data_IF_942985288957
#
_entry.id   IF_942985288957
#
_cell.length_a   1.000
_cell.length_b   1.000
_cell.length_c   1.000
_cell.angle_alpha   90.00
_cell.angle_beta   90.00
_cell.angle_gamma   90.00
#
_symmetry.space_group_name_H-M   'P 1'
#
loop_
_entity.id
_entity.type
_entity.pdbx_description
1 polymer ?
#
# COMPACT_ATOMS: atom_id res chain seq x y z
N UNK A 1 -8.36 8.59 -30.22
CA UNK A 1 -8.37 7.41 -29.24
C UNK A 1 -8.87 6.59 -30.70
N UNK A 2 -8.41 5.36 -30.47
CA UNK A 2 -8.90 4.14 -31.64
C UNK A 2 -10.42 3.74 -31.21
N UNK A 3 -10.70 2.72 -31.92
CA UNK A 3 -12.25 2.27 -31.61
C UNK A 3 -12.58 1.63 -30.58
N UNK A 4 -13.80 1.99 -29.60
CA UNK A 4 -13.43 1.11 -28.67
C UNK A 4 -12.47 1.44 -27.22
N UNK A 5 -11.48 2.48 -27.54
CA UNK A 5 -10.25 3.16 -26.36
C UNK A 5 -10.80 4.43 -25.43
N UNK A 6 -11.04 3.95 -24.42
CA UNK A 6 -11.97 5.12 -23.65
C UNK A 6 -11.16 6.06 -22.12
N UNK A 7 -11.07 7.27 -22.70
CA UNK A 7 -9.99 8.02 -21.49
C UNK A 7 -10.56 6.96 -20.31
N UNK A 8 -9.77 7.00 -18.97
CA UNK A 8 -9.72 6.82 -17.47
C UNK A 8 -9.66 7.66 -16.76
N UNK A 9 -7.95 8.01 -16.60
CA UNK A 9 -7.57 9.44 -16.10
C UNK A 9 -7.03 10.52 -17.01
N UNK A 10 -6.87 11.24 -16.75
CA UNK A 10 -5.87 12.81 -17.51
C UNK A 10 -5.45 13.40 -16.51
N UNK A 11 -4.45 13.45 -15.83
CA UNK A 11 -3.72 14.20 -14.80
C UNK A 11 -2.01 14.96 -15.15
N UNK A 12 -2.03 15.75 -14.41
CA UNK A 12 0.07 15.86 -13.95
C UNK A 12 0.12 14.75 -13.09
N UNK A 13 1.63 15.03 -13.12
CA UNK A 13 2.15 14.43 -12.02
C UNK A 13 3.30 14.27 -12.92
N UNK A 14 4.38 13.35 -11.99
CA UNK A 14 5.68 13.07 -12.36
C UNK A 14 6.07 11.69 -12.39
N UNK A 15 7.16 11.47 -13.22
CA UNK A 15 7.28 9.61 -13.42
C UNK A 15 9.02 9.56 -13.67
N UNK A 16 9.35 8.63 -13.72
CA UNK A 16 10.65 8.43 -13.52
C UNK A 16 10.77 6.95 -13.97
N UNK A 17 12.14 6.69 -15.13
CA UNK A 17 12.27 4.75 -15.05
C UNK A 17 13.64 4.79 -14.03
N UNK A 18 13.25 3.58 -12.71
CA UNK A 18 14.02 3.45 -12.32
C UNK A 18 14.82 1.81 -12.53
N UNK A 19 14.47 1.04 -13.39
CA UNK A 19 15.07 -0.28 -13.82
C UNK A 19 14.58 -0.02 -15.45
N UNK A 20 15.98 -0.37 -16.04
CA UNK A 20 16.01 -0.27 -17.39
C UNK A 20 16.89 -1.06 -18.02
N UNK A 21 16.25 -2.41 -18.86
CA UNK A 21 16.93 -4.00 -19.51
C UNK A 21 17.32 -4.33 -18.14
N UNK A 22 16.68 -4.45 -16.96
CA UNK A 22 17.02 -4.95 -16.27
C UNK A 22 18.47 -4.23 -15.11
N UNK A 23 18.78 -3.66 -15.33
CA UNK A 23 19.78 -2.85 -14.79
C UNK A 23 19.00 -1.54 -13.78
N UNK A 24 19.22 -1.02 -12.63
CA UNK A 24 18.59 -0.30 -11.44
C UNK A 24 19.67 0.71 -12.29
N UNK A 25 18.67 2.41 -12.23
CA UNK A 25 19.29 3.64 -12.52
C UNK A 25 19.87 4.55 -11.60
N UNK A 26 21.05 4.80 -11.39
CA UNK A 26 21.29 5.82 -10.12
C UNK A 26 21.36 6.58 -9.94
N UNK A 27 20.95 7.20 -10.94
CA UNK A 27 20.65 8.88 -11.32
C UNK A 27 19.36 9.24 -12.13
N UNK A 28 18.22 8.58 -11.54
CA UNK A 28 17.35 8.41 -12.21
C UNK A 28 16.52 9.90 -11.20
N UNK A 29 16.21 10.70 -12.90
CA UNK A 29 15.59 11.99 -11.92
C UNK A 29 13.97 12.05 -12.73
N UNK A 30 12.85 12.82 -11.44
CA UNK A 30 11.67 12.90 -11.85
C UNK A 30 11.65 13.92 -13.01
N UNK A 31 10.75 13.54 -14.05
CA UNK A 31 10.14 14.09 -14.61
C UNK A 31 8.68 14.23 -15.00
N UNK A 32 8.68 15.67 -14.39
CA UNK A 32 6.90 16.12 -14.72
C UNK A 32 6.86 16.40 -15.90
N UNK A 33 5.13 16.35 -15.84
CA UNK A 33 4.41 16.08 -17.00
C UNK A 33 2.49 15.61 -17.18
N UNK A 34 2.24 15.32 -18.20
CA UNK A 34 1.06 14.83 -17.94
C UNK A 34 0.74 13.32 -18.01
N UNK A 35 -0.18 12.73 -17.31
CA UNK A 35 -0.26 11.23 -17.41
C UNK A 35 -1.58 10.73 -18.03
N UNK A 36 -1.63 10.05 -18.90
CA UNK A 36 -3.19 9.64 -19.24
C UNK A 36 -3.19 8.28 -19.07
N UNK A 37 -4.03 7.78 -18.52
CA UNK A 37 -5.07 6.59 -18.37
C UNK A 37 -5.57 6.13 -19.74
N UNK A 38 -6.06 4.89 -20.01
CA UNK A 38 -7.17 4.60 -20.79
C UNK A 38 -7.62 2.79 -20.33
N UNK A 39 -8.53 2.72 -20.81
CA UNK A 39 -8.56 1.24 -21.30
C UNK A 39 -7.80 0.39 -21.26
N UNK A 40 -6.97 0.70 -22.57
CA UNK A 40 -5.83 0.45 -23.30
C UNK A 40 -4.67 0.51 -22.84
N UNK A 41 -3.95 1.42 -22.97
CA UNK A 41 -2.79 1.92 -22.60
C UNK A 41 -2.74 3.38 -21.71
N UNK A 42 -1.56 3.28 -20.47
CA UNK A 42 -0.97 4.60 -19.80
C UNK A 42 0.03 5.32 -21.02
N UNK A 43 0.08 6.73 -21.12
CA UNK A 43 0.66 7.40 -21.51
C UNK A 43 1.51 8.99 -20.69
N UNK A 44 2.68 8.57 -20.97
CA UNK A 44 3.70 9.83 -19.53
C UNK A 44 3.75 10.58 -20.94
N UNK A 45 3.79 11.89 -20.88
CA UNK A 45 3.78 13.29 -21.58
C UNK A 45 4.70 14.17 -21.26
N UNK A 46 6.04 14.11 -21.68
CA UNK A 46 6.90 15.53 -20.74
C UNK A 46 7.61 16.14 -21.56
N UNK A 47 8.72 16.87 -20.70
CA UNK A 47 9.60 17.94 -21.98
C UNK A 47 10.38 17.20 -23.14
N UNK A 48 10.55 15.57 -22.26
CA UNK A 48 11.74 14.51 -23.15
C UNK A 48 11.07 14.09 -24.24
N UNK A 49 9.36 13.89 -24.45
CA UNK A 49 8.68 13.42 -25.27
C UNK A 49 7.25 12.50 -24.87
N UNK A 50 7.09 11.67 -25.55
CA UNK A 50 6.13 10.54 -24.86
C UNK A 50 6.54 9.31 -25.23
N UNK A 51 6.40 8.55 -23.74
CA UNK A 51 6.08 7.36 -23.72
C UNK A 51 4.69 6.59 -23.44
N UNK A 52 4.29 5.21 -24.37
CA UNK A 52 2.98 4.85 -24.09
C UNK A 52 3.73 3.33 -23.96
N UNK A 53 2.69 3.36 -22.91
CA UNK A 53 2.78 2.10 -22.11
C UNK A 53 1.41 0.78 -22.56
N UNK A 54 1.17 0.01 -23.46
CA UNK A 54 0.23 -1.07 -23.37
C UNK A 54 0.15 -1.48 -22.19
N UNK A 55 -1.16 -1.53 -21.42
CA UNK A 55 -1.82 -1.93 -20.54
C UNK A 55 -0.70 -3.35 -19.98
N UNK A 56 -1.19 -4.54 -21.19
CA UNK A 56 -1.00 -5.40 -21.43
C UNK A 56 0.52 -5.81 -20.89
N UNK A 57 1.45 -4.82 -21.16
CA UNK A 57 2.89 -5.01 -20.71
C UNK A 57 3.33 -4.83 -19.62
N UNK A 58 2.26 -4.44 -18.46
CA UNK A 58 2.63 -3.57 -17.22
C UNK A 58 2.25 -5.70 -16.51
N UNK A 59 2.68 -6.06 -16.10
CA UNK A 59 3.24 -7.13 -15.33
C UNK A 59 2.84 -7.05 -13.62
N UNK A 60 3.33 -6.22 -13.20
CA UNK A 60 2.81 -6.39 -11.51
C UNK A 60 2.94 -5.01 -11.51
N UNK A 61 2.43 -4.50 -10.34
CA UNK A 61 2.33 -3.04 -9.79
C UNK A 61 3.03 -3.99 -8.57
N UNK A 62 3.79 -2.59 -7.90
CA UNK A 62 5.02 -2.86 -6.73
C UNK A 62 4.50 -1.97 -5.47
N UNK A 63 4.69 -1.83 -4.60
CA UNK A 63 4.15 -1.31 -3.62
C UNK A 63 6.18 -0.17 -3.53
N UNK A 64 5.74 0.46 -2.40
CA UNK A 64 7.72 0.88 -2.36
C UNK A 64 8.72 0.20 -2.43
N UNK A 65 9.50 -0.31 -3.70
CA UNK A 65 10.52 -0.64 -3.79
C UNK A 65 11.26 0.14 -3.08
N UNK A 66 12.73 -0.67 -2.41
CA UNK A 66 13.40 -0.03 -1.65
C UNK A 66 14.52 0.45 -2.71
N UNK A 67 13.88 1.58 -3.88
CA UNK A 67 14.92 2.46 -4.94
C UNK A 67 15.31 3.25 -3.84
N UNK A 68 16.32 3.64 -3.25
CA UNK A 68 17.25 4.43 -3.00
C UNK A 68 16.69 5.73 -2.64
N UNK A 69 17.28 6.40 -1.50
CA UNK A 69 16.53 7.91 -0.67
C UNK A 69 16.61 9.04 -1.86
N UNK A 70 16.59 9.08 -2.63
CA UNK A 70 16.46 9.83 -4.17
C UNK A 70 14.98 9.80 -4.37
N UNK A 71 14.60 8.49 -4.50
CA UNK A 71 12.82 8.58 -4.40
C UNK A 71 11.79 8.61 -3.30
N UNK A 72 12.88 9.28 -2.32
CA UNK A 72 11.79 9.98 -0.64
C UNK A 72 11.43 10.93 -0.67
N UNK A 73 11.70 11.97 -2.46
CA UNK A 73 11.13 13.19 -2.84
C UNK A 73 9.83 13.19 -2.86
N UNK A 74 8.67 12.65 -3.17
CA UNK A 74 7.70 12.74 -3.51
C UNK A 74 6.74 11.58 -3.15
N UNK A 75 6.06 12.41 -2.61
CA UNK A 75 4.68 11.92 -1.60
C UNK A 75 3.89 10.54 -2.64
N UNK A 76 3.80 9.84 -2.37
CA UNK A 76 2.59 8.59 -3.47
C UNK A 76 3.62 8.65 -4.61
N UNK A 77 3.70 7.36 -4.91
CA UNK A 77 3.86 7.16 -6.09
C UNK A 77 3.40 5.15 -6.52
N UNK A 78 2.77 4.80 -7.63
CA UNK A 78 2.81 3.76 -7.95
C UNK A 78 3.77 3.11 -8.66
N UNK A 79 4.31 1.73 -8.18
CA UNK A 79 5.76 0.97 -9.00
C UNK A 79 5.00 0.34 -10.51
N UNK A 80 5.44 0.60 -11.68
CA UNK A 80 4.97 -0.59 -12.74
C UNK A 80 6.12 -1.30 -13.05
N UNK A 81 6.31 -2.66 -12.86
CA UNK A 81 7.07 -3.64 -13.31
C UNK A 81 6.73 -4.01 -14.56
N UNK A 82 7.21 -3.80 -15.80
CA UNK A 82 7.08 -3.99 -17.44
C UNK A 82 7.38 -5.49 -17.46
N UNK A 83 7.19 -5.79 -18.43
CA UNK A 83 7.20 -7.53 -19.27
C UNK A 83 8.68 -7.29 -20.24
N UNK A 84 9.39 -5.85 -19.98
CA UNK A 84 10.72 -6.03 -20.63
C UNK A 84 11.90 -5.92 -18.90
N UNK A 85 11.23 -5.95 -17.96
CA UNK A 85 11.66 -5.87 -16.61
C UNK A 85 12.22 -4.37 -16.19
N UNK A 86 11.94 -3.79 -17.02
CA UNK A 86 11.99 -2.38 -16.82
C UNK A 86 10.63 -1.77 -15.58
N UNK A 87 11.16 -0.68 -14.81
CA UNK A 87 10.37 -0.28 -13.58
C UNK A 87 10.40 0.91 -13.69
N UNK A 88 8.88 1.97 -13.96
CA UNK A 88 8.78 2.48 -14.30
C UNK A 88 7.61 3.37 -12.94
N UNK A 89 8.16 4.36 -12.53
CA UNK A 89 7.27 4.83 -10.98
C UNK A 89 6.40 6.42 -11.93
N UNK A 90 5.51 6.10 -10.78
CA UNK A 90 4.01 7.39 -11.84
C UNK A 90 3.62 7.35 -10.58
N UNK A 91 3.75 9.16 -10.26
CA UNK A 91 3.00 9.82 -8.73
C UNK A 91 2.24 10.79 -9.41
N UNK A 92 0.97 10.61 -9.62
CA UNK A 92 0.18 11.46 -10.07
C UNK A 92 -0.25 12.56 -9.21
N UNK A 93 -1.17 13.77 -9.54
CA UNK A 93 -1.52 15.17 -8.82
C UNK A 93 -2.21 14.40 -7.49
N UNK A 94 -3.31 13.20 -7.63
CA UNK A 94 -3.80 12.03 -6.67
C UNK A 94 -3.50 10.95 -6.63
N UNK A 95 -2.35 10.65 -6.17
CA UNK A 95 -1.73 9.61 -6.48
C UNK A 95 -2.65 7.94 -5.49
N UNK A 96 -3.75 8.40 -4.86
CA UNK A 96 -4.68 7.04 -4.18
C UNK A 96 -5.71 6.99 -5.21
N UNK A 97 -5.85 7.95 -5.58
CA UNK A 97 -7.37 8.17 -6.70
C UNK A 97 -6.50 7.25 -8.43
N UNK A 98 -5.29 7.80 -8.69
CA UNK A 98 -4.70 7.36 -9.83
C UNK A 98 -4.31 5.67 -9.49
N UNK A 99 -4.03 5.28 -8.64
CA UNK A 99 -3.47 4.21 -8.14
C UNK A 99 -4.64 3.04 -8.31
N UNK A 100 -6.16 3.28 -7.69
CA UNK A 100 -7.04 2.85 -7.69
C UNK A 100 -7.75 2.95 -9.19
N UNK A 101 -7.82 3.72 -10.25
CA UNK A 101 -8.23 3.62 -11.51
C UNK A 101 -7.26 3.16 -12.14
N UNK A 102 -6.08 2.91 -11.98
CA UNK A 102 -4.76 1.69 -12.64
C UNK A 102 -5.57 0.36 -12.31
N UNK A 103 -5.59 -0.06 -11.02
CA UNK A 103 -6.46 -1.48 -11.02
C UNK A 103 -7.31 -1.23 -11.45
N UNK A 104 -8.30 -0.80 -11.67
CA UNK A 104 -9.57 -0.97 -12.15
C UNK A 104 -9.48 -0.83 -13.85
N UNK A 105 -8.37 -0.36 -14.75
CA UNK A 105 -7.96 -0.52 -15.93
C UNK A 105 -7.76 -1.64 -15.92
N UNK A 106 -6.58 -2.23 -15.09
CA UNK A 106 -6.01 -4.21 -15.29
C UNK A 106 -6.78 -4.99 -15.25
N UNK A 107 -8.20 -4.84 -13.72
CA UNK A 107 -8.82 -5.89 -13.43
C UNK A 107 -10.03 -5.97 -13.58
N UNK A 108 -10.91 -4.86 -13.93
CA UNK A 108 -12.26 -4.51 -14.35
C UNK A 108 -12.85 -5.59 -15.27
N UNK A 109 -13.65 -5.85 -14.92
CA UNK A 109 -14.50 -7.45 -15.93
C UNK A 109 -13.49 -8.18 -16.22
N UNK A 110 -12.23 -8.78 -15.71
CA UNK A 110 -11.47 -10.28 -16.08
C UNK A 110 -12.19 -10.87 -15.48
N UNK A 111 -12.03 -11.86 -16.08
CA UNK A 111 -12.88 -13.10 -15.43
C UNK A 111 -11.55 -13.69 -14.77
N UNK A 112 -11.93 -14.44 -13.15
CA UNK A 112 -10.97 -15.55 -12.56
C UNK A 112 -11.86 -16.56 -12.36
N UNK A 113 -10.97 -17.84 -11.77
CA UNK A 113 -11.95 -18.84 -10.63
C UNK A 113 -12.22 -18.33 -9.42
N UNK A 114 -12.87 -18.59 -8.77
CA UNK A 114 -13.14 -18.41 -7.30
C UNK A 114 -13.90 -19.51 -6.88
N UNK A 115 -13.45 -19.76 -5.61
CA UNK A 115 -14.17 -20.56 -4.54
C UNK A 115 -14.35 -19.59 -3.09
N UNK A 116 -15.77 -19.41 -3.22
CA UNK A 116 -16.09 -18.77 -1.82
C UNK A 116 -17.06 -19.08 -1.33
N UNK A 117 -17.51 -19.02 0.24
CA UNK A 117 -16.76 -19.67 1.24
C UNK A 117 -15.31 -20.86 1.30
N UNK A 118 -14.00 -20.88 0.59
CA UNK A 118 -13.04 -22.28 0.51
C UNK A 118 -13.09 -22.76 2.19
N UNK A 119 -13.32 -21.47 3.29
CA UNK A 119 -13.05 -21.63 4.63
C UNK A 119 -13.97 -21.07 5.26
N UNK A 120 -14.84 -21.63 6.37
CA UNK A 120 -15.75 -20.72 7.29
C UNK A 120 -15.37 -21.00 8.73
N UNK A 121 -15.19 -20.48 9.45
CA UNK A 121 -15.09 -20.98 10.74
C UNK A 121 -13.88 -21.65 11.05
N UNK A 122 -12.88 -21.64 10.50
CA UNK A 122 -12.09 -23.05 10.05
C UNK A 122 -12.44 -24.21 9.84
N UNK A 123 -13.36 -24.32 9.35
CA UNK A 123 -14.04 -25.65 8.67
C UNK A 123 -13.73 -25.34 6.86
N UNK A 124 -12.92 -26.01 5.95
CA UNK A 124 -13.08 -26.22 4.90
C UNK A 124 -14.58 -26.55 4.18
N UNK A 125 -14.75 -25.80 3.20
CA UNK A 125 -16.24 -26.46 2.28
C UNK A 125 -16.49 -27.00 1.76
N UNK A 126 -17.37 -27.39 1.12
CA UNK A 126 -18.02 -28.25 0.09
C UNK A 126 -17.77 -27.41 -1.57
N UNK A 127 -17.80 -25.63 -1.20
CA UNK A 127 -18.00 -24.80 -2.24
C UNK A 127 -17.04 -25.24 -3.40
N UNK A 128 -17.41 -24.82 -4.41
CA UNK A 128 -16.53 -25.63 -5.70
C UNK A 128 -15.97 -24.61 -6.76
N UNK A 129 -15.11 -24.33 -7.59
CA UNK A 129 -14.55 -23.43 -8.20
C UNK A 129 -15.55 -22.91 -9.23
N UNK A 130 -16.07 -21.78 -9.32
CA UNK A 130 -16.78 -20.73 -10.17
C UNK A 130 -15.81 -20.09 -11.14
N UNK A 131 -16.42 -19.83 -11.96
CA UNK A 131 -15.83 -18.77 -12.83
C UNK A 131 -16.41 -17.39 -12.12
N UNK A 132 -15.70 -16.42 -12.20
CA UNK A 132 -16.30 -15.47 -11.26
C UNK A 132 -15.38 -13.80 -11.67
N UNK A 133 -15.90 -12.94 -11.74
CA UNK A 133 -15.85 -11.39 -12.41
C UNK A 133 -15.47 -10.39 -11.42
N UNK A 134 -14.00 -9.76 -11.92
CA UNK A 134 -13.44 -9.18 -11.06
C UNK A 134 -13.63 -7.81 -10.92
N UNK A 135 -14.41 -6.93 -9.76
CA UNK A 135 -14.36 -5.58 -10.06
C UNK A 135 -13.44 -4.99 -9.17
N UNK A 136 -13.12 -3.91 -8.83
CA UNK A 136 -12.51 -2.85 -7.77
C UNK A 136 -13.23 -1.55 -8.03
N UNK A 137 -13.73 -1.72 -6.35
CA UNK A 137 -14.37 -0.81 -5.45
C UNK A 137 -13.25 0.28 -4.78
N UNK A 138 -13.86 0.86 -3.91
CA UNK A 138 -13.17 1.83 -3.07
C UNK A 138 -13.16 1.04 -2.09
N UNK A 139 -11.51 0.62 -1.68
CA UNK A 139 -11.58 0.04 -0.39
C UNK A 139 -11.65 -1.39 -0.35
N UNK A 140 -12.61 -2.27 -1.77
CA UNK A 140 -12.65 -3.50 -1.79
C UNK A 140 -12.59 -4.35 -3.23
N UNK A 141 -12.39 -5.09 -3.13
CA UNK A 141 -12.05 -6.30 -4.52
C UNK A 141 -13.17 -7.03 -4.14
N UNK A 142 -14.24 -7.08 -5.45
CA UNK A 142 -15.14 -7.49 -5.48
C UNK A 142 -15.25 -8.89 -6.62
N UNK A 143 -16.32 -9.64 -6.48
CA UNK A 143 -16.60 -11.33 -7.10
C UNK A 143 -18.12 -11.33 -7.40
N UNK A 144 -18.40 -10.79 -8.82
CA UNK A 144 -19.60 -11.37 -9.01
C UNK A 144 -19.67 -12.92 -9.88
N UNK A 145 -19.76 -13.89 -8.97
CA UNK A 145 -19.80 -15.26 -9.29
C UNK A 145 -20.66 -15.85 -10.54
N UNK A 146 -20.33 -17.07 -10.99
CA UNK A 146 -21.30 -17.40 -12.10
C UNK A 146 -22.38 -17.99 -11.81
N UNK A 147 -22.49 -18.39 -10.15
CA UNK A 147 -23.68 -18.84 -9.25
C UNK A 147 -24.75 -17.80 -9.26
N UNK A 148 -24.36 -16.49 -9.58
CA UNK A 148 -25.09 -15.43 -8.50
C UNK A 148 -25.04 -14.84 -7.36
N UNK A 149 -23.93 -15.33 -6.93
CA UNK A 149 -23.25 -15.03 -5.92
C UNK A 149 -22.63 -13.56 -5.80
N UNK A 150 -22.54 -12.96 -5.16
CA UNK A 150 -21.35 -11.47 -4.88
C UNK A 150 -20.47 -11.54 -3.51
N UNK A 151 -19.86 -11.85 -3.85
CA UNK A 151 -18.42 -11.96 -2.58
C UNK A 151 -17.59 -10.42 -2.79
N UNK A 152 -17.99 -9.88 -1.32
CA UNK A 152 -16.91 -8.18 -1.48
C UNK A 152 -15.50 -8.79 -0.66
N UNK A 153 -14.32 -8.77 -0.79
CA UNK A 153 -13.11 -8.67 -0.01
C UNK A 153 -13.00 -7.27 0.38
N UNK A 154 -13.51 -6.76 1.75
CA UNK A 154 -13.04 -5.20 2.63
C UNK A 154 -11.43 -5.29 2.79
N UNK A 155 -10.59 -4.36 1.63
CA UNK A 155 -9.29 -4.68 2.02
C UNK A 155 -8.90 -4.14 3.30
N UNK A 156 -9.73 -3.31 4.17
CA UNK A 156 -9.28 -3.14 5.64
C UNK A 156 -9.64 -4.15 6.50
N UNK A 157 -10.47 -5.16 5.89
CA UNK A 157 -10.45 -6.26 6.88
C UNK A 157 -9.48 -7.69 6.52
N UNK A 158 -8.64 -7.74 5.76
CA UNK A 158 -8.05 -8.67 5.35
C UNK A 158 -7.05 -8.94 6.56
N UNK A 159 -7.58 -10.27 7.12
CA UNK A 159 -6.49 -11.36 8.24
C UNK A 159 -5.26 -11.56 7.47
N UNK A 160 -5.16 -12.45 6.53
CA UNK A 160 -4.29 -12.62 5.92
C UNK A 160 -3.92 -13.05 4.40
N UNK A 161 -3.12 -13.31 3.54
CA UNK A 161 -3.05 -14.05 2.13
C UNK A 161 -1.85 -14.28 1.67
N UNK A 162 -2.11 -15.36 1.33
CA UNK A 162 -1.22 -16.63 0.75
C UNK A 162 -1.17 -17.01 -0.79
N UNK A 163 -0.12 -16.74 -1.42
CA UNK A 163 0.02 -17.26 -3.10
C UNK A 163 0.55 -18.51 -2.71
N UNK A 164 -0.28 -19.36 -3.11
CA UNK A 164 0.05 -21.01 -3.33
C UNK A 164 -0.55 -21.87 -4.47
N UNK A 165 0.26 -22.62 -5.23
CA UNK A 165 0.15 -23.81 -6.10
C UNK A 165 -0.62 -24.29 -5.97
N UNK A 166 -2.44 -25.04 -5.80
CA UNK A 166 -2.96 -25.65 -5.92
C UNK A 166 -3.47 -26.05 -7.03
N UNK A 167 -4.33 -27.64 -7.13
CA UNK A 167 -5.03 -28.13 -8.06
C UNK A 167 -6.35 -27.64 -8.71
N UNK A 168 -6.81 -26.88 -9.62
CA UNK A 168 -7.64 -25.84 -9.75
C UNK A 168 -8.35 -26.53 -11.44
N UNK A 169 -9.73 -27.25 -11.10
CA UNK A 169 -10.32 -27.94 -12.27
C UNK A 169 -9.04 -28.93 -12.70
N UNK A 170 -8.40 -29.79 -12.42
CA UNK A 170 -7.54 -30.78 -12.52
C UNK A 170 -6.06 -30.49 -12.91
N UNK A 171 -5.89 -28.93 -12.69
CA UNK A 171 -4.77 -28.32 -13.40
C UNK A 171 -3.98 -27.62 -12.23
N UNK A 172 -2.78 -27.48 -12.28
CA UNK A 172 -1.85 -26.91 -10.94
C UNK A 172 -2.08 -25.57 -11.16
N UNK A 173 -2.35 -25.04 -10.68
CA UNK A 173 -2.47 -22.90 -10.86
C UNK A 173 -2.50 -22.36 -9.99
N UNK A 174 -1.74 -21.36 -9.72
CA UNK A 174 -1.46 -20.21 -8.95
C UNK A 174 -3.19 -19.89 -8.12
N UNK A 175 -3.05 -20.19 -6.82
CA UNK A 175 -4.49 -19.40 -6.23
C UNK A 175 -3.49 -18.79 -5.27
N UNK A 176 -4.68 -17.67 -5.33
CA UNK A 176 -4.82 -16.43 -4.13
C UNK A 176 -5.57 -16.84 -3.12
N UNK A 177 -4.77 -16.88 -1.20
CA UNK A 177 -5.73 -17.47 -0.37
C UNK A 177 -6.50 -16.21 0.09
N UNK A 178 -7.64 -15.94 0.32
CA UNK A 178 -7.51 -14.21 1.28
C UNK A 178 -9.00 -14.95 2.27
N UNK A 179 -8.29 -14.45 3.90
CA UNK A 179 -9.18 -14.33 4.74
C UNK A 179 -9.28 -13.40 5.03
N UNK A 180 -10.85 -13.14 5.07
CA UNK A 180 -11.45 -12.08 5.18
C UNK A 180 -12.54 -11.80 6.55
N UNK A 181 -12.96 -11.26 6.87
CA UNK A 181 -14.38 -11.06 7.67
C UNK A 181 -15.73 -10.89 6.30
N UNK A 182 -16.48 -12.03 6.81
CA UNK A 182 -18.49 -11.52 6.36
C UNK A 182 -18.66 -11.44 7.28
N UNK A 183 -19.85 -10.42 7.77
CA UNK A 183 -20.52 -10.39 8.36
C UNK A 183 -20.47 -10.81 10.15
N UNK A 184 -19.43 -10.58 10.19
CA UNK A 184 -18.60 -10.78 11.24
C UNK A 184 -18.07 -11.95 11.89
N UNK A 185 -17.73 -12.90 10.29
CA UNK A 185 -17.41 -14.54 10.41
C UNK A 185 -16.32 -14.70 9.58
N UNK A 186 -14.96 -15.18 10.08
CA UNK A 186 -13.80 -15.44 9.31
C UNK A 186 -13.96 -16.19 7.69
N UNK A 187 -14.05 -15.57 6.77
CA UNK A 187 -13.68 -16.90 6.13
C UNK A 187 -12.80 -16.60 4.88
N UNK A 188 -12.20 -18.02 4.32
CA UNK A 188 -11.63 -17.65 3.22
C UNK A 188 -11.77 -17.87 1.90
N UNK A 189 -12.00 -17.10 0.96
CA UNK A 189 -12.16 -16.69 -0.76
C UNK A 189 -10.81 -17.09 -1.75
N UNK A 190 -10.31 -18.23 -2.13
CA UNK A 190 -9.64 -18.53 -2.93
C UNK A 190 -9.71 -18.15 -4.65
N UNK A 191 -8.91 -17.44 -4.95
CA UNK A 191 -8.93 -16.63 -5.95
C UNK A 191 -7.71 -17.45 -7.40
N UNK A 192 -8.05 -17.64 -8.72
CA UNK A 192 -7.18 -18.45 -9.25
C UNK A 192 -7.30 -17.76 -10.65
N UNK A 193 -5.91 -17.02 -11.46
CA UNK A 193 -6.35 -16.72 -13.02
C UNK A 193 -5.22 -16.78 -13.55
N UNK A 194 -5.04 -16.06 -14.66
CA UNK A 194 -3.48 -15.30 -15.43
C UNK A 194 -2.17 -15.40 -14.18
N UNK A 195 -1.24 -15.78 -14.38
CA UNK A 195 0.06 -15.60 -13.80
C UNK A 195 -0.33 -14.08 -13.59
N UNK A 196 -0.22 -12.94 -14.31
CA UNK A 196 -0.28 -11.74 -14.43
C UNK A 196 -1.46 -11.43 -13.74
N UNK A 197 -2.66 -11.74 -13.91
CA UNK A 197 -4.07 -11.15 -13.24
C UNK A 197 -3.45 -11.96 -11.67
N UNK A 198 -3.16 -13.23 -11.31
CA UNK A 198 -2.72 -13.23 -9.54
C UNK A 198 -2.16 -12.02 -9.29
N UNK A 199 -0.58 -11.89 -9.54
CA UNK A 199 0.53 -11.00 -9.53
C UNK A 199 -0.40 -9.42 -8.90
N UNK A 200 -0.75 -8.80 -10.44
CA UNK A 200 -1.78 -7.46 -10.01
C UNK A 200 -2.79 -7.57 -8.53
N UNK A 201 -3.25 -8.81 -8.75
CA UNK A 201 -4.26 -8.58 -7.59
C UNK A 201 -3.62 -8.89 -6.28
N UNK A 202 -2.48 -10.31 -6.20
CA UNK A 202 -2.06 -10.43 -5.18
C UNK A 202 -1.32 -8.72 -4.31
N UNK A 203 -0.53 -7.82 -5.34
CA UNK A 203 -0.46 -6.91 -4.89
C UNK A 203 -0.83 -5.94 -3.89
N UNK A 204 -2.49 -5.90 -4.93
CA UNK A 204 -3.42 -5.00 -4.22
C UNK A 204 -3.98 -5.55 -2.60
N UNK A 205 -4.43 -7.12 -2.70
CA UNK A 205 -4.69 -7.71 -1.26
C UNK A 205 -3.64 -7.53 -0.67
N UNK A 206 -2.09 -7.79 -0.82
CA UNK A 206 -1.42 -7.44 0.42
C UNK A 206 -1.05 -6.29 0.89
N UNK A 207 -1.87 -5.40 -0.09
CA UNK A 207 -1.78 -3.81 0.02
C UNK A 207 -2.82 -3.43 1.46
N UNK A 208 -4.05 -4.57 1.30
CA UNK A 208 -4.92 -4.48 2.39
C UNK A 208 -4.35 -5.45 3.19
N UNK A 209 -3.95 -6.46 3.17
CA UNK A 209 -3.38 -7.24 4.41
C UNK A 209 -2.85 -6.45 5.21
N UNK A 210 -1.52 -5.83 4.70
CA UNK A 210 -0.77 -4.93 5.25
C UNK A 210 -1.53 -3.62 6.09
N UNK A 211 -2.11 -3.22 5.38
CA UNK A 211 -3.25 -2.25 6.19
C UNK A 211 -3.98 -2.39 7.48
N UNK A 212 -4.60 -3.86 7.29
CA UNK A 212 -4.72 -4.63 8.17
C UNK A 212 -3.92 -5.33 9.26
N UNK A 213 -3.00 -5.32 9.13
CA UNK A 213 -1.72 -5.58 10.15
C UNK A 213 -1.41 -4.69 11.10
N UNK A 214 -1.34 -3.28 10.45
CA UNK A 214 -1.26 -2.48 10.56
C UNK A 214 -2.22 -1.39 11.71
N UNK A 215 -3.10 -2.54 11.53
CA UNK A 215 -4.74 -2.53 12.54
C UNK A 215 -5.35 -0.96 12.83
N UNK A 216 -4.21 0.38 12.15
CA UNK A 216 -4.82 1.55 13.14
C UNK A 216 -4.77 2.40 11.75
N UNK A 217 -6.20 2.87 11.22
CA UNK A 217 -6.18 4.39 11.03
C UNK A 217 -5.81 5.65 11.56
N UNK A 218 -4.07 5.82 11.57
CA UNK A 218 -3.57 6.73 12.05
C UNK A 218 -3.88 7.86 11.13
N UNK A 219 -4.43 8.87 12.03
CA UNK A 219 -4.68 10.50 11.50
C UNK A 219 -3.59 10.72 10.56
N UNK A 220 -3.47 11.83 9.89
CA UNK A 220 -2.50 12.58 9.05
C UNK A 220 -1.58 12.86 10.19
N UNK A 221 -1.90 13.49 10.91
CA UNK A 221 -0.73 13.91 11.94
C UNK A 221 0.15 12.64 13.06
N UNK A 222 -0.54 11.94 13.15
CA UNK A 222 0.08 10.20 14.04
C UNK A 222 1.08 9.73 12.54
N UNK A 223 0.51 9.98 11.32
CA UNK A 223 1.49 9.11 10.17
C UNK A 223 2.52 10.55 10.02
N UNK A 224 2.81 11.51 10.39
CA UNK A 224 4.21 12.56 10.39
C UNK A 224 4.67 12.46 11.10
N UNK A 225 4.31 11.71 12.67
CA UNK A 225 5.20 11.56 13.44
C UNK A 225 5.71 10.24 13.95
N UNK A 226 4.82 9.26 13.16
CA UNK A 226 5.72 8.19 13.17
C UNK A 226 6.90 8.22 11.52
N UNK A 227 6.47 8.82 10.52
CA UNK A 227 7.53 9.37 9.73
C UNK A 227 8.55 9.92 10.26
N UNK A 228 8.65 10.43 11.14
CA UNK A 228 9.56 11.81 11.82
C UNK A 228 10.40 10.38 12.44
N UNK A 229 9.82 9.69 13.29
CA UNK A 229 11.01 8.54 13.91
C UNK A 229 11.57 7.89 12.80
N UNK A 230 11.05 7.65 12.04
CA UNK A 230 11.11 6.43 11.04
C UNK A 230 12.60 6.61 10.15
N UNK A 231 12.57 8.09 9.86
CA UNK A 231 13.82 9.09 9.57
C UNK A 231 14.78 9.35 10.22
N UNK A 232 14.61 8.63 11.52
CA UNK A 232 15.98 9.07 12.68
C UNK A 232 15.97 10.02 13.02
N UNK A 233 14.73 11.00 13.48
CA UNK A 233 14.89 11.96 13.79
C UNK A 233 14.43 11.63 15.76
N UNK A 234 14.87 12.34 16.23
CA UNK A 234 15.26 11.86 17.82
C UNK A 234 13.75 12.00 18.46
N UNK A 235 13.27 11.38 18.76
CA UNK A 235 11.49 11.97 19.81
C UNK A 235 11.51 13.54 20.13
N UNK A 236 12.76 13.66 21.17
CA UNK A 236 12.81 14.97 21.57
C UNK A 236 12.60 16.17 20.39
N UNK A 237 13.01 16.08 19.24
CA UNK A 237 13.51 16.72 18.14
C UNK A 237 12.12 16.95 17.31
N UNK A 238 11.28 16.10 17.50
CA UNK A 238 10.06 15.67 16.86
C UNK A 238 8.93 16.85 16.75
N UNK A 239 9.05 17.53 18.01
CA UNK A 239 7.85 18.77 18.08
C UNK A 239 8.38 19.69 17.35
N UNK A 240 9.50 20.22 17.20
CA UNK A 240 10.28 21.38 16.71
C UNK A 240 10.39 20.65 14.87
N UNK A 241 10.88 19.27 14.57
CA UNK A 241 10.68 19.01 13.02
C UNK A 241 9.17 19.35 12.50
N UNK A 242 8.60 18.95 13.14
CA UNK A 242 7.15 18.98 12.36
C UNK A 242 6.29 20.26 12.81
N UNK A 243 6.55 20.97 13.67
CA UNK A 243 6.03 22.21 14.24
C UNK A 243 4.74 21.86 15.39
N UNK A 244 4.75 21.24 15.89
CA UNK A 244 3.78 20.66 16.71
C UNK A 244 4.08 20.99 18.02
N UNK A 245 2.92 21.18 19.06
CA UNK A 245 3.19 21.21 20.49
C UNK A 245 3.81 20.03 20.67
N UNK A 246 4.63 20.06 22.19
CA UNK A 246 5.04 19.05 22.74
C UNK A 246 3.85 17.88 22.94
N UNK A 247 3.48 18.60 23.98
CA UNK A 247 1.82 18.26 24.51
C UNK A 247 1.14 17.26 23.44
N UNK A 248 1.22 17.43 22.49
CA UNK A 248 0.50 16.99 20.73
C UNK A 248 1.08 16.05 20.61
N UNK A 249 2.25 16.35 20.44
CA UNK A 249 3.40 14.80 20.06
C UNK A 249 3.26 13.63 21.26
N UNK A 250 3.38 14.24 22.52
CA UNK A 250 3.71 12.87 23.25
C UNK A 250 2.38 12.40 23.35
N UNK A 251 1.17 13.00 23.08
CA UNK A 251 -0.29 12.15 23.23
C UNK A 251 -0.40 11.71 22.07
N UNK A 252 0.09 11.80 20.51
CA UNK A 252 0.96 11.06 19.53
C UNK A 252 1.71 9.97 19.93
N UNK A 253 2.55 9.69 20.36
CA UNK A 253 3.68 8.90 20.97
C UNK A 253 2.80 7.80 22.18
N UNK A 254 1.89 8.15 22.82
CA UNK A 254 0.65 7.60 23.78
C UNK A 254 -0.07 6.92 22.95
N UNK A 255 -0.74 7.34 21.61
CA UNK A 255 -1.49 6.35 21.49
C UNK A 255 -0.94 5.46 20.32
N UNK A 256 0.35 6.22 19.38
CA UNK A 256 1.31 4.60 18.72
C UNK A 256 1.82 3.31 20.06
N UNK A 257 1.96 4.54 20.74
CA UNK A 257 2.28 2.92 22.32
C UNK A 257 0.70 1.87 21.95
N UNK A 258 -0.08 2.40 22.53
CA UNK A 258 -1.72 1.75 22.40
C UNK A 258 -1.66 0.72 21.70
N UNK A 259 -1.21 1.11 20.33
CA UNK A 259 -1.22 0.67 18.94
C UNK A 259 -0.41 -0.02 18.95
N UNK A 260 0.66 -0.54 19.52
CA UNK A 260 1.82 -1.56 19.30
C UNK A 260 2.27 -0.97 18.26
N UNK A 261 2.55 0.45 17.83
CA UNK A 261 3.25 0.42 16.51
C UNK A 261 4.68 0.75 16.77
N UNK A 262 4.79 1.31 17.93
CA UNK A 262 6.28 1.89 18.51
C UNK A 262 6.13 1.44 19.98
N UNK A 263 7.96 0.65 19.98
CA UNK A 263 7.97 0.07 21.61
C UNK A 263 9.11 1.23 22.72
N UNK A 264 8.17 1.38 23.93
CA UNK A 264 8.78 2.41 24.92
C UNK A 264 10.38 1.43 25.59
N UNK A 265 10.94 2.33 24.78
CA UNK A 265 12.88 2.05 25.50
C UNK A 265 13.07 2.59 26.21
N UNK A 266 12.27 3.87 27.05
CA UNK A 266 12.68 4.43 28.34
C UNK A 266 12.10 5.75 28.66
N UNK A 267 11.67 5.88 29.94
CA UNK A 267 11.22 7.00 30.04
C UNK A 267 11.82 8.19 31.10
N UNK A 268 12.36 9.27 30.27
CA UNK A 268 13.03 10.37 31.04
C UNK A 268 11.67 11.30 31.82
N UNK A 269 12.22 11.83 32.67
CA UNK A 269 11.71 12.87 34.09
C UNK A 269 11.88 14.08 33.67
N UNK A 270 11.57 15.04 33.70
CA UNK A 270 11.58 16.63 34.02
C UNK A 270 12.04 16.47 35.20
N UNK A 271 12.92 17.22 35.77
CA UNK A 271 12.65 17.67 37.07
C UNK A 271 13.65 19.13 37.18
N UNK A 272 12.98 19.58 38.48
CA UNK A 272 13.69 20.83 39.07
C UNK A 272 13.96 21.09 40.13
N UNK A 273 15.01 21.48 40.59
CA UNK A 273 15.35 21.99 42.29
C UNK A 273 14.30 22.71 42.83
N UNK A 274 13.63 21.82 43.87
CA UNK A 274 12.98 22.38 44.80
C UNK A 274 13.36 23.16 46.22
N UNK A 275 12.94 24.18 46.85
CA UNK A 275 14.02 25.13 47.77
C UNK A 275 14.51 24.30 48.40
N UNK A 276 14.07 22.83 49.27
CA UNK A 276 14.92 21.93 49.99
C UNK A 276 16.40 21.67 48.99
N UNK A 277 16.04 21.42 47.61
CA UNK A 277 17.00 21.23 46.77
C UNK A 277 18.10 22.02 46.77
N UNK A 278 17.59 23.37 46.60
CA UNK A 278 18.18 24.45 46.16
C UNK A 278 19.26 24.82 47.36
N UNK A 279 19.03 24.59 48.74
CA UNK A 279 19.44 24.93 49.92
C UNK A 279 20.67 23.78 50.04
N UNK A 280 20.25 22.51 49.80
CA UNK A 280 21.48 21.53 50.28
C UNK A 280 22.70 21.43 48.91
N UNK A 281 22.08 22.28 47.85
CA UNK A 281 23.46 22.18 46.88
C UNK A 281 23.87 23.28 46.91
N UNK A 282 23.39 24.87 47.37
CA UNK A 282 23.97 25.79 48.41
C UNK A 282 25.09 25.65 49.27
N UNK A 283 24.90 24.26 49.71
CA UNK A 283 25.77 24.32 51.40
C UNK A 283 26.08 23.20 50.83
N UNK A 284 26.28 22.24 50.29
CA UNK A 284 27.59 21.54 49.29
C UNK A 284 28.69 22.31 48.53
N UNK A 285 28.33 23.74 48.03
CA UNK A 285 29.09 24.49 47.30
C UNK A 285 29.65 25.60 48.37
N UNK A 286 29.18 25.72 49.78
CA UNK A 286 30.17 26.69 50.53
C UNK A 286 31.05 25.72 51.73
N UNK A 287 31.19 24.49 51.57
CA UNK A 287 32.35 23.56 52.07
C UNK A 287 33.50 23.16 51.10
N UNK A 288 33.51 24.49 49.99
CA UNK A 288 34.47 24.43 49.48
C UNK A 288 35.50 25.33 49.90
#
# INVERSE_FOLDING_TARGET
>A
MSEGERKVVDTRGKFTQVVKDGRELNDAEWTGGRILLSNKRLILAGNGGKRTIPLPKIRSLDGRTDVNQLVAKVSGYVSLQLATDDVVLVSAEDPESFERMLYRALLDRKMVLARHPAVEGGVVTDAEWEKARLKIEEGAVALAVADGSFVEIDLDDIGSMEANERSVREEKRQVLEVEHSEEGTSVQTYISGTERRCAILETLLRKGESRSEIGVDLSERENEVLMALYSGVSPFEVPDFLGMDVDEVESVFDRLLELEVVEEIRVRREVALNARGRNIASEAMNDQ
#
